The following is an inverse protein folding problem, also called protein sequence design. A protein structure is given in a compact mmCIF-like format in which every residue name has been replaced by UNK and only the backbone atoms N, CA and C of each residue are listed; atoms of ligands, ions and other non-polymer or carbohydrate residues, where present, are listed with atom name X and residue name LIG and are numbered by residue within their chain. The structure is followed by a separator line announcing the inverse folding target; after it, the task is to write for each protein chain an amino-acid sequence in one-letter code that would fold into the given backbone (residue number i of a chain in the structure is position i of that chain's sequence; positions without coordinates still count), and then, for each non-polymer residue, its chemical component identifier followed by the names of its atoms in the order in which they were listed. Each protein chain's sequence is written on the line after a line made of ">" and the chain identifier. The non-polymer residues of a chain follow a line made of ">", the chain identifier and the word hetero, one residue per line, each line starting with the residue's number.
data_IF_315105600728
#
_entry.id   IF_315105600728
#
_cell.length_a   1.000
_cell.length_b   1.000
_cell.length_c   1.000
_cell.angle_alpha   90.00
_cell.angle_beta   90.00
_cell.angle_gamma   90.00
#
_symmetry.space_group_name_H-M   'P 1'
#
loop_
_entity.id
_entity.type
_entity.pdbx_description
1 polymer ?
#
# COMPACT_ATOMS: atom_id res chain seq x y z
N UNK A 1 17.98 12.17 -11.10
CA UNK A 1 17.20 13.95 -10.06
C UNK A 1 17.70 14.69 -10.73
N UNK A 2 18.83 14.89 -10.50
CA UNK A 2 19.60 16.53 -10.68
C UNK A 2 19.80 16.50 -12.18
N UNK A 3 19.80 15.83 -12.82
CA UNK A 3 19.53 15.39 -13.98
C UNK A 3 18.45 15.56 -15.01
N UNK A 4 16.99 15.25 -13.96
CA UNK A 4 15.76 14.73 -14.59
C UNK A 4 14.61 16.56 -13.91
N UNK A 5 15.29 16.54 -12.76
CA UNK A 5 14.41 17.97 -12.28
C UNK A 5 15.31 18.83 -12.27
N UNK A 6 14.38 20.30 -12.36
CA UNK A 6 15.26 21.69 -12.40
C UNK A 6 15.41 21.88 -10.71
N UNK A 7 16.47 23.00 -10.75
CA UNK A 7 16.67 23.02 -9.19
C UNK A 7 15.35 23.25 -8.06
N UNK A 8 14.65 23.90 -8.40
CA UNK A 8 13.69 24.63 -7.92
C UNK A 8 12.55 23.69 -7.74
N UNK A 9 12.63 22.53 -9.00
CA UNK A 9 11.73 21.15 -8.28
C UNK A 9 12.85 20.33 -7.16
N UNK A 10 13.98 20.47 -6.86
CA UNK A 10 14.64 19.47 -6.13
C UNK A 10 14.20 19.62 -4.53
N UNK A 11 13.71 21.24 -4.05
CA UNK A 11 13.39 21.41 -2.65
C UNK A 11 11.86 20.52 -2.54
N UNK A 12 10.94 19.85 -3.52
CA UNK A 12 9.74 19.32 -3.12
C UNK A 12 9.93 17.83 -2.52
N UNK A 13 11.70 17.66 -2.42
CA UNK A 13 12.40 16.46 -2.24
C UNK A 13 11.36 15.02 -2.41
N UNK A 14 11.73 14.11 -1.72
CA UNK A 14 11.43 12.61 -1.69
C UNK A 14 10.71 11.80 -0.37
N UNK A 15 9.36 11.30 -0.38
CA UNK A 15 9.04 10.91 0.89
C UNK A 15 9.87 9.35 0.72
N UNK A 16 10.06 8.92 1.57
CA UNK A 16 10.58 7.68 2.55
C UNK A 16 9.85 6.97 3.19
N UNK A 17 9.70 5.74 3.51
CA UNK A 17 8.57 4.49 4.07
C UNK A 17 9.34 2.84 4.18
N UNK A 18 9.01 2.41 5.21
CA UNK A 18 8.85 0.89 5.39
C UNK A 18 8.21 0.50 6.24
N UNK A 19 8.74 -1.22 5.85
CA UNK A 19 7.54 -2.15 6.25
C UNK A 19 8.08 -2.80 7.82
N UNK A 20 7.78 -3.50 8.50
CA UNK A 20 8.07 -3.92 9.93
C UNK A 20 9.08 -5.25 9.56
N UNK A 21 9.64 -5.33 8.32
CA UNK A 21 10.72 -6.75 8.27
C UNK A 21 11.98 -5.99 8.93
N UNK A 22 12.86 -6.86 8.96
CA UNK A 22 13.96 -6.79 9.93
C UNK A 22 14.76 -5.83 8.95
N UNK A 23 15.61 -4.93 9.74
CA UNK A 23 16.10 -3.68 9.31
C UNK A 23 15.49 -2.89 8.40
N UNK A 24 14.31 -2.64 8.21
CA UNK A 24 13.56 -2.14 7.38
C UNK A 24 13.74 -0.16 7.44
N UNK A 25 13.84 0.04 8.71
CA UNK A 25 13.81 1.13 9.17
C UNK A 25 15.39 1.73 8.63
N UNK A 26 16.16 0.89 9.10
CA UNK A 26 17.86 1.05 8.72
C UNK A 26 18.32 1.24 7.26
N UNK A 27 17.44 0.45 6.41
CA UNK A 27 17.77 0.46 4.87
C UNK A 27 16.92 2.02 4.49
N UNK A 28 16.09 2.29 4.68
CA UNK A 28 15.33 3.44 4.46
C UNK A 28 15.98 4.72 5.17
N UNK A 29 16.68 4.51 6.33
CA UNK A 29 18.03 5.55 6.92
C UNK A 29 18.65 5.79 5.73
N UNK A 30 19.47 4.71 5.65
CA UNK A 30 20.87 4.90 4.56
C UNK A 30 20.08 5.38 3.04
N UNK A 31 19.01 4.95 2.56
CA UNK A 31 18.16 5.71 1.59
C UNK A 31 18.23 7.74 1.69
N UNK A 32 17.37 7.41 2.78
CA UNK A 32 17.97 9.06 3.18
C UNK A 32 18.62 9.38 3.31
N UNK A 33 19.87 8.86 3.80
CA UNK A 33 21.55 9.55 3.92
C UNK A 33 22.15 10.00 2.68
N UNK A 34 22.20 9.01 2.04
CA UNK A 34 22.48 9.07 0.51
C UNK A 34 21.53 10.30 -0.39
N UNK A 35 19.92 10.03 -0.31
CA UNK A 35 19.09 11.18 -0.84
C UNK A 35 20.27 12.64 -0.38
N UNK A 36 19.53 13.13 1.00
CA UNK A 36 20.38 13.95 1.34
C UNK A 36 22.01 14.70 1.34
N UNK A 37 23.04 13.28 1.16
CA UNK A 37 24.21 13.72 1.08
C UNK A 37 24.43 14.45 -0.76
N UNK A 38 23.23 14.40 -1.18
CA UNK A 38 23.04 14.54 -2.63
C UNK A 38 22.22 15.78 -2.51
N UNK A 39 22.10 16.72 -1.41
CA UNK A 39 21.47 17.67 -1.06
C UNK A 39 19.65 18.21 -1.63
N UNK A 40 19.22 17.03 -1.57
CA UNK A 40 17.83 16.83 -1.75
C UNK A 40 16.87 16.43 -0.80
N UNK A 41 16.09 17.44 -0.12
CA UNK A 41 15.19 17.24 0.89
C UNK A 41 14.64 15.48 0.82
N UNK A 42 13.86 15.05 2.35
CA UNK A 42 13.89 13.79 2.15
C UNK A 42 12.34 13.77 3.69
N UNK A 43 11.55 13.64 2.95
CA UNK A 43 9.98 13.57 4.02
C UNK A 43 10.07 12.09 4.80
N UNK A 44 10.33 11.67 5.42
CA UNK A 44 10.83 10.21 6.12
C UNK A 44 9.36 10.22 7.47
N UNK A 45 8.70 8.66 6.87
CA UNK A 45 8.06 8.27 7.49
C UNK A 45 8.29 7.91 8.68
N UNK A 46 7.84 7.98 9.98
CA UNK A 46 8.65 7.91 10.70
C UNK A 46 8.36 6.91 11.59
N UNK A 47 7.74 5.77 11.53
CA UNK A 47 7.47 4.63 11.74
C UNK A 47 6.70 3.58 10.16
N UNK A 48 6.86 2.57 10.59
CA UNK A 48 6.13 1.47 9.85
C UNK A 48 5.19 2.16 9.04
N UNK A 49 4.90 2.46 7.53
CA UNK A 49 3.90 2.84 7.07
C UNK A 49 3.21 1.84 5.50
N UNK A 50 1.82 1.98 5.88
CA UNK A 50 1.65 1.16 4.27
C UNK A 50 2.15 1.54 3.36
N UNK A 51 2.64 0.95 2.08
CA UNK A 51 2.42 1.38 0.44
C UNK A 51 1.85 2.33 0.28
N UNK A 52 0.49 2.01 0.74
CA UNK A 52 -0.67 2.94 -0.15
C UNK A 52 -0.69 4.42 0.39
N UNK A 53 -0.39 4.73 1.93
CA UNK A 53 -0.17 5.57 2.21
C UNK A 53 1.41 6.64 1.90
N UNK A 54 2.13 5.56 1.77
CA UNK A 54 3.13 6.14 1.32
C UNK A 54 3.60 7.07 0.23
N UNK A 55 2.41 5.80 -0.91
CA UNK A 55 1.97 6.45 -2.38
C UNK A 55 1.36 7.79 -2.28
N UNK A 56 0.14 7.61 -1.61
CA UNK A 56 -0.75 9.21 -1.15
C UNK A 56 0.35 10.23 -1.00
N UNK A 57 1.13 10.24 0.24
CA UNK A 57 2.13 11.19 0.77
C UNK A 57 3.05 12.19 -0.35
N UNK A 58 3.45 11.16 -1.40
CA UNK A 58 4.11 11.80 -2.94
C UNK A 58 2.81 12.71 -3.21
N UNK A 59 1.61 12.79 -3.36
CA UNK A 59 0.37 13.80 -4.10
C UNK A 59 0.49 14.53 -3.20
N UNK A 60 -0.15 14.46 -1.52
CA UNK A 60 -0.27 15.40 -0.78
C UNK A 60 0.94 16.00 -0.57
N UNK A 61 2.13 15.89 -0.85
CA UNK A 61 3.17 16.69 -0.52
C UNK A 61 3.66 17.35 -1.61
N UNK A 62 3.22 16.77 -2.65
CA UNK A 62 3.93 17.24 -4.27
C UNK A 62 5.10 17.09 -4.09
N UNK A 63 5.74 15.55 -3.54
CA UNK A 63 6.81 15.51 -3.57
C UNK A 63 7.56 15.16 -5.29
N UNK A 64 8.39 14.57 -5.25
CA UNK A 64 9.41 14.23 -6.23
C UNK A 64 9.12 12.52 -6.75
N UNK A 65 8.19 11.94 -5.70
CA UNK A 65 8.73 10.48 -6.16
C UNK A 65 8.89 10.04 -4.48
N UNK A 66 8.58 9.03 -4.06
CA UNK A 66 9.23 7.75 -2.84
C UNK A 66 9.96 6.57 -3.25
N UNK A 67 10.81 6.41 -2.14
CA UNK A 67 11.06 5.11 -1.79
C UNK A 67 10.54 4.43 -0.58
N UNK A 68 10.08 3.21 -0.83
CA UNK A 68 9.57 2.21 -0.01
C UNK A 68 10.11 1.14 0.03
N UNK A 69 10.65 0.51 1.35
CA UNK A 69 11.34 -0.39 1.75
C UNK A 69 10.79 -1.40 2.32
N UNK A 70 10.32 -2.49 1.27
CA UNK A 70 9.44 -3.48 1.81
C UNK A 70 9.62 -4.63 0.59
N UNK A 71 9.50 -6.31 0.76
CA UNK A 71 9.66 -7.38 0.53
C UNK A 71 8.14 -7.71 0.03
N UNK A 72 6.72 -6.99 0.13
CA UNK A 72 5.11 -6.73 0.32
C UNK A 72 5.00 -8.27 1.50
N UNK A 73 4.49 -9.28 0.48
CA UNK A 73 4.61 -10.88 1.01
C UNK A 73 5.19 -11.73 0.75
N UNK A 74 6.53 -11.47 0.79
CA UNK A 74 7.35 -12.47 0.27
C UNK A 74 7.86 -12.94 1.93
N UNK A 75 8.52 -13.80 1.77
CA UNK A 75 9.28 -14.63 3.52
C UNK A 75 9.92 -13.54 4.17
N UNK A 76 10.14 -13.61 5.83
CA UNK A 76 10.89 -13.10 6.49
C UNK A 76 12.13 -12.31 5.66
N UNK A 77 12.68 -13.19 5.19
CA UNK A 77 14.72 -12.79 4.50
C UNK A 77 14.72 -12.19 3.84
N UNK A 78 13.29 -11.79 3.19
CA UNK A 78 13.71 -10.74 1.61
C UNK A 78 13.11 -9.11 2.48
N UNK A 79 14.06 -8.33 1.74
CA UNK A 79 13.67 -6.77 1.67
C UNK A 79 13.82 -6.85 0.05
N UNK A 80 13.22 -5.29 0.07
CA UNK A 80 13.22 -4.63 -0.89
C UNK A 80 13.03 -3.62 -1.64
N UNK A 81 13.31 -2.72 -2.58
CA UNK A 81 13.22 -1.47 -2.73
C UNK A 81 11.99 -1.28 -3.56
N UNK A 82 10.91 -0.20 -3.73
CA UNK A 82 9.92 0.01 -4.64
C UNK A 82 10.05 1.32 -4.95
N UNK A 83 10.10 2.11 -6.00
CA UNK A 83 10.17 3.31 -5.87
C UNK A 83 8.94 3.73 -6.57
N UNK A 84 8.66 4.88 -6.31
CA UNK A 84 7.33 5.69 -7.02
C UNK A 84 7.54 6.77 -7.48
N UNK A 85 7.09 7.35 -8.25
CA UNK A 85 6.80 8.27 -9.59
C UNK A 85 6.31 9.59 -8.88
N UNK A 86 6.39 10.82 -9.53
CA UNK A 86 5.84 12.27 -8.76
C UNK A 86 4.20 12.10 -8.81
N UNK A 87 3.73 11.38 -9.40
CA UNK A 87 1.77 10.88 -9.18
C UNK A 87 1.44 9.44 -8.46
N UNK A 88 2.71 9.56 -7.53
CA UNK A 88 2.85 8.20 -6.48
C UNK A 88 2.56 6.59 -7.41
N UNK A 89 2.36 6.86 -8.36
CA UNK A 89 2.51 5.20 -9.08
C UNK A 89 3.69 4.52 -8.96
N UNK A 90 3.75 3.33 -9.35
CA UNK A 90 5.14 2.20 -9.49
C UNK A 90 5.81 3.14 -10.29
N UNK A 91 7.25 3.54 -10.57
CA UNK A 91 7.78 3.34 -11.74
C UNK A 91 7.46 2.56 -12.57
N UNK A 92 7.34 3.32 -14.19
CA UNK A 92 7.75 2.31 -15.57
C UNK A 92 8.66 1.66 -15.58
N UNK A 93 8.31 0.42 -16.20
CA UNK A 93 9.96 -0.09 -16.63
C UNK A 93 10.96 -0.03 -16.82
N UNK A 94 10.86 1.17 -17.68
CA UNK A 94 12.49 2.33 -18.67
C UNK A 94 12.52 3.22 -17.83
N UNK A 95 11.49 3.73 -17.02
CA UNK A 95 12.11 4.53 -15.38
C UNK A 95 13.25 3.69 -14.50
N UNK A 96 12.47 2.58 -14.74
CA UNK A 96 13.16 1.64 -13.36
C UNK A 96 15.03 1.07 -13.90
N UNK A 97 15.03 0.69 -15.34
CA UNK A 97 16.24 0.67 -16.35
C UNK A 97 17.09 1.64 -16.45
N UNK A 98 16.12 2.71 -16.40
CA UNK A 98 17.02 4.11 -16.05
C UNK A 98 17.79 4.16 -14.78
N UNK A 99 16.83 3.91 -13.69
CA UNK A 99 17.32 4.13 -12.10
C UNK A 99 18.63 3.33 -12.25
N UNK A 100 18.30 1.43 -12.58
CA UNK A 100 19.35 0.89 -12.57
C UNK A 100 20.76 0.90 -12.90
N UNK A 101 20.75 1.80 -13.94
CA UNK A 101 21.78 2.12 -14.75
C UNK A 101 23.19 3.05 -14.31
N UNK A 102 21.95 3.95 -13.07
CA UNK A 102 22.83 4.48 -12.28
C UNK A 102 23.76 4.12 -11.26
N UNK A 103 23.66 2.82 -10.86
CA UNK A 103 24.20 1.50 -9.93
C UNK A 103 25.47 1.90 -10.25
N UNK A 104 26.26 2.08 -9.25
CA UNK A 104 27.64 2.02 -9.67
C UNK A 104 27.92 0.51 -8.82
N UNK A 105 29.30 0.34 -9.31
CA UNK A 105 29.93 -1.08 -9.61
C UNK A 105 30.69 -1.41 -7.91
N UNK A 106 30.59 0.22 -7.17
CA UNK A 106 30.84 0.31 -6.30
C UNK A 106 30.02 1.10 -5.18
N UNK A 107 30.55 1.27 -3.63
CA UNK A 107 29.93 2.49 -3.07
C UNK A 107 30.61 3.33 -3.01
N UNK A 108 31.85 3.03 -3.12
CA UNK A 108 33.23 4.29 -3.25
C UNK A 108 32.13 5.06 -3.84
N UNK A 109 32.55 6.81 -3.64
CA UNK A 109 32.08 8.25 -3.96
C UNK A 109 30.72 8.36 -3.67
N UNK A 110 29.94 7.35 -3.07
CA UNK A 110 28.74 7.48 -2.96
C UNK A 110 28.37 8.56 -2.01
N UNK A 111 28.20 9.97 -2.50
CA UNK A 111 27.69 10.66 -1.29
C UNK A 111 26.35 10.28 -0.52
N UNK A 112 26.89 10.57 1.13
CA UNK A 112 25.83 10.70 2.47
C UNK A 112 26.66 11.56 3.04
N UNK A 113 25.08 12.23 3.84
CA UNK A 113 25.31 12.60 5.08
C UNK A 113 24.35 11.83 6.45
N UNK A 114 25.45 11.54 7.38
CA UNK A 114 24.46 11.19 8.33
C UNK A 114 23.21 11.76 8.74
N UNK A 115 22.07 10.48 9.15
CA UNK A 115 20.34 10.97 9.16
C UNK A 115 20.63 12.10 10.57
N UNK A 116 21.46 12.11 11.36
CA UNK A 116 21.05 13.24 12.43
C UNK A 116 21.93 14.43 11.67
N UNK A 117 22.96 14.80 10.96
CA UNK A 117 23.55 15.78 10.66
C UNK A 117 22.70 16.61 9.41
N UNK A 118 21.92 15.35 8.26
CA UNK A 118 20.76 15.71 7.61
C UNK A 118 19.31 16.31 8.57
N UNK A 119 19.27 15.83 9.40
CA UNK A 119 17.82 16.61 10.28
C UNK A 119 18.24 17.95 10.69
N UNK A 120 19.61 18.56 10.93
CA UNK A 120 19.76 19.27 12.32
C UNK A 120 20.37 20.34 10.72
N UNK A 121 20.28 20.16 9.81
CA UNK A 121 20.76 20.90 8.30
C UNK A 121 19.29 21.36 7.71
N UNK A 122 17.79 20.36 8.86
CA UNK A 122 16.32 20.45 7.73
C UNK A 122 16.77 19.45 6.30
N UNK A 123 17.53 18.77 6.21
CA UNK A 123 17.43 18.05 4.66
C UNK A 123 16.74 16.76 5.09
N UNK A 124 16.30 16.27 6.46
CA UNK A 124 15.91 15.12 7.13
C UNK A 124 14.73 15.50 7.60
N UNK A 125 13.44 15.50 7.51
CA UNK A 125 12.47 15.61 8.18
C UNK A 125 11.55 14.28 8.89
N UNK A 126 11.28 13.60 10.01
CA UNK A 126 10.46 12.93 10.09
C UNK A 126 8.81 13.25 10.25
N UNK A 127 7.97 12.36 10.24
CA UNK A 127 6.39 12.72 10.24
C UNK A 127 5.32 11.58 10.45
N UNK A 128 4.35 12.19 10.54
CA UNK A 128 3.12 11.00 10.87
C UNK A 128 2.60 11.30 9.46
N UNK A 129 2.76 10.12 8.66
CA UNK A 129 1.74 9.81 7.34
C UNK A 129 0.57 9.23 7.41
N UNK A 130 -0.09 8.81 8.81
CA UNK A 130 -1.29 8.69 9.20
C UNK A 130 -2.63 9.82 8.88
N UNK A 131 -2.47 10.91 9.92
CA UNK A 131 -3.41 11.58 9.95
C UNK A 131 -4.09 12.21 8.46
N UNK A 132 -3.30 12.28 7.90
CA UNK A 132 -3.43 12.86 6.37
C UNK A 132 -4.06 11.82 5.73
N UNK A 133 -3.54 10.58 5.41
CA UNK A 133 -4.29 9.60 4.99
C UNK A 133 -5.52 8.85 5.45
N UNK A 134 -5.52 8.83 6.51
CA UNK A 134 -7.59 8.74 7.11
C UNK A 134 -8.28 9.87 7.32
N UNK A 135 -7.51 10.54 6.96
CA UNK A 135 -8.36 11.81 6.33
C UNK A 135 -8.73 11.82 4.82
N UNK A 136 -8.10 11.60 4.18
CA UNK A 136 -8.03 11.37 3.03
C UNK A 136 -9.18 10.13 2.92
N UNK A 137 -9.10 8.83 3.93
CA UNK A 137 -10.09 7.61 3.05
C UNK A 137 -11.19 7.90 4.06
N UNK A 138 -11.62 9.18 4.77
CA UNK A 138 -12.36 9.55 5.01
C UNK A 138 -13.50 10.29 4.23
N UNK A 139 -12.90 10.84 3.05
CA UNK A 139 -13.47 11.99 2.01
C UNK A 139 -14.05 10.90 0.98
N UNK A 140 -13.14 9.90 1.01
CA UNK A 140 -13.68 8.51 -0.49
C UNK A 140 -15.00 7.58 0.12
N UNK A 141 -14.92 7.26 0.79
CA UNK A 141 -15.95 6.32 1.90
C UNK A 141 -16.14 7.18 2.89
N UNK A 142 -17.38 7.00 3.28
CA UNK A 142 -18.28 7.28 4.60
C UNK A 142 -18.57 6.59 5.52
N UNK A 143 -17.54 6.36 6.28
CA UNK A 143 -16.98 5.95 7.70
C UNK A 143 -17.92 5.85 8.69
N UNK A 144 -18.82 6.68 8.45
CA UNK A 144 -19.96 6.78 9.58
C UNK A 144 -20.88 5.77 10.21
N UNK A 145 -21.48 5.58 8.95
CA UNK A 145 -22.29 4.48 9.07
C UNK A 145 -21.65 2.75 9.46
N UNK A 146 -20.47 2.79 8.88
CA UNK A 146 -19.95 1.72 9.32
C UNK A 146 -19.63 1.63 10.83
N UNK A 147 -19.17 3.03 11.25
CA UNK A 147 -18.71 2.64 12.54
C UNK A 147 -19.74 2.85 13.53
N UNK A 148 -21.19 3.09 13.21
CA UNK A 148 -22.18 2.84 13.66
C UNK A 148 -23.11 1.51 13.70
N UNK A 149 -22.39 0.82 13.01
CA UNK A 149 -23.32 -0.25 12.50
C UNK A 149 -23.53 -1.61 13.44
N UNK A 150 -22.52 -1.40 14.58
CA UNK A 150 -22.09 -2.69 15.46
C UNK A 150 -21.20 -4.18 15.03
N UNK A 151 -21.00 -3.51 14.07
CA UNK A 151 -20.37 -5.14 13.52
C UNK A 151 -18.98 -5.11 14.50
N UNK A 152 -18.91 -6.92 14.44
CA UNK A 152 -17.54 -7.17 14.91
C UNK A 152 -17.02 -7.45 13.45
N UNK A 153 -15.60 -6.98 13.50
CA UNK A 153 -14.70 -7.27 12.24
C UNK A 153 -13.52 -7.67 12.61
N UNK A 154 -12.99 -9.11 12.37
CA UNK A 154 -11.90 -9.33 12.63
C UNK A 154 -10.84 -8.74 11.72
N UNK A 155 -9.46 -8.22 12.08
CA UNK A 155 -8.66 -7.58 10.96
C UNK A 155 -7.48 -8.40 11.53
N UNK A 156 -6.66 -8.71 10.13
CA UNK A 156 -5.62 -9.61 10.55
C UNK A 156 -4.53 -8.78 9.58
N UNK A 157 -3.76 -8.05 10.43
CA UNK A 157 -2.27 -7.27 9.47
C UNK A 157 -1.24 -8.61 9.16
N UNK A 158 -1.46 -9.59 9.24
CA UNK A 158 -0.06 -10.33 9.39
C UNK A 158 1.03 -9.78 9.88
N UNK A 159 0.78 -9.06 10.99
CA UNK A 159 2.41 -8.90 11.63
C UNK A 159 2.95 -7.55 10.74
N UNK A 160 2.02 -7.14 9.56
CA UNK A 160 2.59 -5.86 8.60
C UNK A 160 1.86 -4.47 9.18
N UNK A 161 2.02 -3.89 7.90
CA UNK A 161 1.78 -2.48 8.66
C UNK A 161 0.08 -2.02 8.12
N UNK A 162 -0.64 -2.87 8.21
CA UNK A 162 -1.71 -2.73 8.25
C UNK A 162 -2.05 -2.18 9.69
N UNK A 163 -1.75 -2.80 10.75
CA UNK A 163 -1.89 -2.89 12.01
C UNK A 163 -1.93 -1.35 12.78
N UNK A 164 -3.28 -1.48 13.38
CA UNK A 164 -3.02 0.31 14.15
C UNK A 164 -3.61 1.26 12.88
N UNK A 165 -4.02 0.71 11.73
CA UNK A 165 -4.39 1.78 10.63
C UNK A 165 -6.14 1.72 10.80
N UNK A 166 -6.54 0.71 10.50
CA UNK A 166 -7.91 0.04 10.50
C UNK A 166 -8.77 0.10 11.86
N UNK A 167 -8.25 -0.17 12.87
CA UNK A 167 -8.85 -0.19 14.23
C UNK A 167 -9.21 1.73 14.36
N UNK A 168 -7.95 2.41 14.10
CA UNK A 168 -8.12 3.61 13.99
C UNK A 168 -9.02 4.07 13.05
N UNK A 169 -8.76 4.04 11.93
CA UNK A 169 -10.05 4.39 11.36
C UNK A 169 -11.19 4.10 11.57
N UNK A 170 -11.97 3.20 12.13
CA UNK A 170 -12.94 2.88 12.62
C UNK A 170 -13.58 2.92 14.13
N UNK A 171 -12.47 3.75 14.70
CA UNK A 171 -12.46 3.88 16.33
C UNK A 171 -13.50 4.78 16.60
N UNK A 172 -14.45 4.78 17.97
CA UNK A 172 -15.39 5.34 18.54
C UNK A 172 -16.44 5.25 18.10
N UNK A 173 -16.92 4.38 17.37
CA UNK A 173 -17.95 3.55 17.32
C UNK A 173 -18.56 2.47 18.11
N UNK A 174 -19.83 2.34 17.33
CA UNK A 174 -20.36 0.42 18.25
C UNK A 174 -19.63 -0.67 17.16
N UNK A 175 -19.49 -0.24 16.24
CA UNK A 175 -18.57 -1.39 15.60
C UNK A 175 -17.04 -1.67 16.27
N UNK A 176 -16.71 -2.81 16.56
CA UNK A 176 -15.54 -3.28 16.99
C UNK A 176 -14.99 -4.54 16.24
N UNK A 177 -13.52 -3.67 16.50
CA UNK A 177 -12.32 -4.48 15.57
C UNK A 177 -11.62 -5.20 16.53
N UNK A 178 -11.47 -6.44 16.22
CA UNK A 178 -10.66 -7.55 16.94
C UNK A 178 -9.63 -7.73 16.21
N UNK A 179 -8.49 -6.91 16.10
CA UNK A 179 -7.22 -6.89 15.45
C UNK A 179 -6.46 -8.39 16.39
N UNK A 180 -5.74 -9.35 15.24
CA UNK A 180 -4.68 -10.01 15.46
C UNK A 180 -3.75 -10.11 14.50
N UNK A 181 -2.41 -10.58 14.78
CA UNK A 181 -0.81 -10.08 14.37
C UNK A 181 -0.64 -8.63 13.98
N UNK A 182 -1.10 -8.27 15.46
CA UNK A 182 -1.03 -6.45 15.01
C UNK A 182 0.08 -6.04 15.56
N UNK A 183 1.37 -7.00 16.04
CA UNK A 183 2.46 -6.79 16.76
C UNK A 183 3.50 -6.53 15.95
N UNK A 184 4.63 -6.19 16.41
CA UNK A 184 5.72 -6.41 15.41
C UNK A 184 6.44 -7.87 15.72
N UNK A 185 6.39 -8.36 14.60
CA UNK A 185 7.62 -9.94 14.45
C UNK A 185 8.05 -9.90 13.15
N UNK A 186 9.37 -9.47 12.50
CA UNK A 186 9.44 -9.77 11.58
C UNK A 186 9.18 -11.73 10.78
N UNK A 187 9.32 -12.12 11.75
CA UNK A 187 9.28 -13.67 11.63
C UNK A 187 8.27 -13.98 10.89
N UNK A 188 6.96 -12.89 11.17
CA UNK A 188 5.47 -13.42 10.46
C UNK A 188 5.51 -14.68 11.08
N UNK A 189 5.41 -15.16 12.80
CA UNK A 189 4.71 -16.11 13.14
C UNK A 189 3.28 -16.81 12.84
N UNK A 190 2.82 -18.05 12.62
CA UNK A 190 1.95 -18.80 12.29
C UNK A 190 2.00 -18.80 10.50
N UNK A 191 2.75 -18.47 10.03
CA UNK A 191 2.64 -17.83 8.27
C UNK A 191 3.90 -18.18 7.70
N UNK A 192 4.03 -18.71 6.10
CA UNK A 192 5.41 -18.46 5.77
C UNK A 192 5.75 -17.16 5.41
N UNK A 193 5.12 -16.53 4.69
CA UNK A 193 4.77 -15.49 4.06
C UNK A 193 3.81 -14.49 4.41
N UNK A 194 3.25 -12.84 4.77
CA UNK A 194 2.72 -12.67 4.91
C UNK A 194 1.80 -12.15 3.70
N UNK A 195 1.17 -13.16 3.29
CA UNK A 195 0.40 -13.09 1.84
C UNK A 195 -1.19 -14.03 2.07
N UNK A 196 -2.01 -12.71 1.93
CA UNK A 196 -3.36 -13.09 2.36
C UNK A 196 -4.05 -14.36 1.48
N UNK A 197 -3.37 -15.68 1.55
CA UNK A 197 -3.71 -17.27 1.18
C UNK A 197 -3.75 -18.25 1.71
N UNK A 198 -4.58 -19.68 1.74
CA UNK A 198 -4.05 -20.17 2.28
C UNK A 198 -2.88 -21.04 2.34
N UNK A 199 -1.95 -21.36 3.32
CA UNK A 199 -2.84 -21.87 4.99
C UNK A 199 -2.80 -20.24 5.98
N UNK A 200 -1.83 -19.16 5.53
CA UNK A 200 -1.97 -17.70 6.16
C UNK A 200 -3.02 -17.37 6.67
N UNK A 201 -4.18 -17.37 6.04
CA UNK A 201 -5.40 -16.67 6.46
C UNK A 201 -5.99 -17.24 7.45
N UNK A 202 -5.43 -18.85 8.01
CA UNK A 202 -6.47 -19.59 8.42
C UNK A 202 -6.82 -19.59 10.14
N UNK A 203 -5.54 -18.63 10.06
CA UNK A 203 -5.81 -18.19 11.66
C UNK A 203 -7.31 -16.69 11.45
N UNK A 204 -7.38 -15.89 10.97
CA UNK A 204 -7.84 -15.38 10.85
C UNK A 204 -9.35 -15.93 11.05
N UNK A 205 -9.60 -16.46 9.72
CA UNK A 205 -10.96 -17.71 9.52
C UNK A 205 -11.57 -18.22 10.76
N UNK A 206 -10.59 -18.76 11.54
CA UNK A 206 -10.79 -19.49 12.85
C UNK A 206 -11.19 -18.44 13.74
N UNK A 207 -10.49 -17.16 13.60
CA UNK A 207 -10.96 -16.13 14.71
C UNK A 207 -12.45 -15.70 14.41
N UNK A 208 -12.19 -15.68 12.84
CA UNK A 208 -14.32 -14.80 12.55
C UNK A 208 -15.06 -15.80 13.60
N UNK A 209 -14.80 -17.23 13.26
CA UNK A 209 -15.75 -18.35 13.56
C UNK A 209 -15.80 -17.95 15.10
N UNK A 210 -14.83 -18.08 15.84
CA UNK A 210 -14.61 -17.91 17.25
C UNK A 210 -15.27 -16.97 17.77
N UNK A 211 -15.25 -15.63 17.55
CA UNK A 211 -15.66 -14.49 17.98
C UNK A 211 -17.23 -14.14 17.24
N UNK A 212 -17.58 -14.97 16.83
CA UNK A 212 -18.86 -14.32 15.31
C UNK A 212 -18.87 -13.38 15.33
N UNK A 213 -17.75 -12.96 14.29
CA UNK A 213 -17.42 -12.24 13.22
C UNK A 213 -18.16 -11.72 12.26
N UNK A 214 -18.63 -10.17 11.88
CA UNK A 214 -19.79 -10.18 10.69
C UNK A 214 -18.96 -10.74 9.13
N UNK A 215 -17.37 -10.34 9.97
CA UNK A 215 -16.44 -10.09 8.15
C UNK A 215 -14.92 -9.90 8.62
N UNK A 216 -14.14 -11.16 8.05
CA UNK A 216 -12.68 -10.76 8.39
C UNK A 216 -12.11 -9.99 7.41
N UNK A 217 -11.23 -9.42 7.84
CA UNK A 217 -10.20 -8.14 6.74
C UNK A 217 -8.99 -8.73 6.95
N UNK A 218 -7.96 -8.80 5.76
CA UNK A 218 -6.37 -9.64 6.34
C UNK A 218 -6.02 -8.85 5.07
N UNK A 219 -4.54 -7.89 5.54
CA UNK A 219 -3.89 -7.20 4.59
C UNK A 219 -2.50 -7.80 4.87
N UNK A 220 -1.84 -7.69 3.44
CA UNK A 220 -0.39 -8.16 3.59
C UNK A 220 0.61 -7.34 4.05
N UNK A 221 2.02 -7.59 3.95
CA UNK A 221 2.92 -7.21 4.84
C UNK A 221 3.27 -5.83 4.57
N UNK A 222 3.08 -4.85 3.54
CA UNK A 222 2.88 -3.75 3.17
C UNK A 222 1.87 -2.50 2.99
N UNK A 223 0.13 -3.65 3.18
CA UNK A 223 -1.05 -3.44 3.02
C UNK A 223 -1.44 -2.58 2.22
N UNK A 224 -0.65 -3.09 0.79
CA UNK A 224 -1.54 -3.17 -0.56
C UNK A 224 -2.23 -4.03 -1.17
N UNK A 225 -2.16 -5.39 -0.70
CA UNK A 225 -3.27 -6.28 -0.90
C UNK A 225 -4.46 -6.72 0.13
N UNK A 226 -5.37 -7.11 -0.13
CA UNK A 226 -6.75 -7.51 0.59
C UNK A 226 -7.47 -9.20 0.29
N UNK A 227 -6.98 -9.81 1.78
CA UNK A 227 -8.43 -11.21 1.68
C UNK A 227 -9.27 -10.76 2.80
N UNK A 228 -10.49 -11.68 2.31
CA UNK A 228 -11.38 -11.29 3.28
C UNK A 228 -12.47 -12.93 3.66
N UNK A 229 -13.34 -12.81 4.52
CA UNK A 229 -13.43 -14.05 5.15
C UNK A 229 -14.87 -13.44 5.18
N UNK A 230 -15.83 -14.43 5.10
CA UNK A 230 -17.31 -13.98 5.12
C UNK A 230 -17.57 -14.81 6.94
N UNK A 231 -18.82 -14.49 7.31
CA UNK A 231 -19.08 -14.76 9.07
C UNK A 231 -19.15 -16.29 8.95
N UNK A 232 -18.53 -17.31 8.01
CA UNK A 232 -18.78 -18.46 8.73
C UNK A 232 -17.22 -18.74 8.15
N UNK A 233 -16.56 -17.95 8.22
CA UNK A 233 -14.77 -18.50 7.99
C UNK A 233 -14.27 -18.48 6.85
N UNK A 234 -15.59 -18.77 5.79
CA UNK A 234 -15.23 -19.03 4.81
C UNK A 234 -14.56 -18.07 3.78
N UNK A 235 -12.95 -18.24 3.08
CA UNK A 235 -12.55 -17.31 2.54
C UNK A 235 -12.89 -17.15 1.36
N UNK A 236 -13.00 -15.73 1.25
CA UNK A 236 -12.56 -14.95 -0.21
C UNK A 236 -11.95 -14.51 -0.60
N UNK A 237 -11.42 -15.33 -1.53
CA UNK A 237 -10.09 -14.72 -2.20
C UNK A 237 -10.23 -13.34 -3.03
N UNK A 238 -8.56 -13.06 -3.68
CA UNK A 238 -8.69 -11.47 -4.28
C UNK A 238 -9.54 -11.44 -5.79
N UNK A 239 -9.52 -12.45 -6.18
CA UNK A 239 -10.49 -12.47 -7.49
C UNK A 239 -11.77 -12.08 -7.06
N UNK A 240 -12.72 -12.99 -6.24
CA UNK A 240 -13.81 -12.61 -5.77
C UNK A 240 -14.14 -11.42 -5.33
N UNK A 241 -13.06 -10.83 -3.88
CA UNK A 241 -13.00 -9.55 -3.71
C UNK A 241 -12.80 -8.24 -4.98
N UNK A 242 -12.60 -8.77 -5.76
CA UNK A 242 -12.26 -7.43 -6.99
C UNK A 242 -13.82 -7.65 -7.39
N UNK A 243 -14.41 -8.69 -7.57
CA UNK A 243 -15.60 -8.89 -8.71
C UNK A 243 -16.61 -8.67 -7.33
N UNK A 244 -16.49 -8.25 -6.21
CA UNK A 244 -17.65 -8.04 -5.24
C UNK A 244 -17.48 -6.43 -5.16
N UNK A 245 -16.36 -6.07 -4.78
CA UNK A 245 -15.82 -4.27 -5.10
C UNK A 245 -16.44 -3.30 -6.24
N UNK A 246 -16.33 -4.04 -7.31
CA UNK A 246 -16.52 -3.64 -8.66
C UNK A 246 -18.11 -3.81 -8.84
N UNK A 247 -18.70 -4.79 -8.39
CA UNK A 247 -20.45 -4.52 -8.49
C UNK A 247 -21.44 -3.80 -7.33
N UNK A 248 -20.01 -3.35 -6.53
CA UNK A 248 -20.87 -2.37 -5.25
C UNK A 248 -20.60 -1.29 -6.06
N UNK A 249 -19.13 -0.97 -6.73
CA UNK A 249 -19.15 0.77 -7.38
C UNK A 249 -20.87 0.92 -8.38
N UNK A 250 -20.27 -0.25 -8.91
CA UNK A 250 -21.49 -0.11 -10.37
C UNK A 250 -23.08 0.19 -9.72
N UNK A 251 -23.60 -0.90 -8.57
CA UNK A 251 -24.76 -1.05 -8.55
C UNK A 251 -25.49 -0.05 -6.92
N UNK A 252 -24.23 0.51 -6.21
CA UNK A 252 -24.64 0.96 -4.64
C UNK A 252 -24.18 2.67 -5.16
N UNK A 253 -22.82 2.85 -5.64
CA UNK A 253 -22.19 4.24 -5.78
C UNK A 253 -22.69 4.67 -6.75
N UNK A 254 -22.89 3.63 -8.34
CA UNK A 254 -24.10 4.42 -9.44
C UNK A 254 -22.70 4.39 -10.46
N UNK A 255 -21.53 4.11 -10.26
CA UNK A 255 -20.25 4.44 -10.94
C UNK A 255 -20.25 3.24 -12.10
N UNK A 256 -20.51 4.11 -13.11
CA UNK A 256 -20.14 3.40 -14.52
C UNK A 256 -19.31 3.46 -15.59
N UNK A 257 -17.53 4.16 -15.09
CA UNK A 257 -16.71 4.16 -15.80
C UNK A 257 -16.07 3.31 -16.03
N UNK A 258 -14.94 2.62 -16.56
CA UNK A 258 -14.39 1.90 -16.99
C UNK A 258 -13.67 0.76 -16.21
N UNK A 259 -13.38 -0.54 -16.14
CA UNK A 259 -12.85 -1.50 -15.23
C UNK A 259 -11.76 -1.63 -16.31
N UNK A 260 -10.53 -1.05 -15.47
CA UNK A 260 -9.33 -2.41 -15.73
C UNK A 260 -8.45 -3.36 -14.72
N UNK A 261 -8.61 -4.58 -16.16
CA UNK A 261 -7.97 -5.76 -15.37
C UNK A 261 -6.52 -6.45 -16.19
N UNK A 262 -5.78 -7.11 -15.33
CA UNK A 262 -4.68 -7.76 -15.40
C UNK A 262 -5.09 -9.07 -15.98
N UNK A 263 -4.39 -9.36 -17.14
CA UNK A 263 -4.90 -11.11 -17.87
C UNK A 263 -5.29 -12.23 -16.87
N UNK A 264 -4.52 -11.58 -16.04
CA UNK A 264 -4.35 -13.20 -14.69
C UNK A 264 -5.64 -13.11 -13.41
N UNK A 265 -6.40 -12.26 -13.46
CA UNK A 265 -7.71 -12.14 -12.85
C UNK A 265 -8.79 -12.18 -13.11
N UNK A 266 -9.73 -11.73 -12.43
CA UNK A 266 -11.48 -12.81 -12.54
C UNK A 266 -12.24 -12.52 -13.64
N UNK A 267 -13.07 -13.50 -14.16
CA UNK A 267 -13.69 -13.27 -15.39
C UNK A 267 -15.09 -13.04 -15.03
N UNK A 268 -15.08 -12.51 -13.62
CA UNK A 268 -16.76 -12.09 -13.07
C UNK A 268 -16.52 -10.87 -13.94
N UNK A 269 -15.79 -9.65 -14.20
CA UNK A 269 -15.46 -8.24 -14.55
C UNK A 269 -16.23 -8.15 -15.69
N UNK A 270 -15.29 -9.16 -16.65
CA UNK A 270 -16.10 -9.13 -18.11
C UNK A 270 -17.54 -9.53 -17.99
N UNK A 271 -18.17 -10.52 -17.24
CA UNK A 271 -19.63 -10.53 -16.85
C UNK A 271 -20.25 -9.80 -16.37
N UNK A 272 -20.00 -8.85 -15.16
CA UNK A 272 -20.46 -7.75 -14.75
C UNK A 272 -20.46 -6.85 -15.48
N UNK A 273 -19.07 -6.21 -16.82
CA UNK A 273 -19.38 -5.34 -17.66
C UNK A 273 -20.32 -5.18 -18.44
N UNK A 274 -20.89 -6.72 -19.12
CA UNK A 274 -21.32 -6.58 -19.96
C UNK A 274 -22.93 -6.65 -19.68
N UNK A 275 -23.05 -7.48 -18.24
CA UNK A 275 -24.55 -7.02 -17.48
C UNK A 275 -24.45 -5.69 -17.29
N UNK A 276 -23.99 -4.86 -16.98
CA UNK A 276 -24.43 -3.27 -16.47
C UNK A 276 -23.40 -2.47 -17.88
N UNK A 277 -23.62 -2.79 -18.96
CA UNK A 277 -22.93 -1.46 -19.98
C UNK A 277 -21.85 -0.98 -19.59
N UNK A 278 -20.07 -1.76 -18.86
CA UNK A 278 -19.57 -1.05 -18.67
C UNK A 278 -18.43 -1.74 -18.82
N UNK A 279 -17.60 -0.86 -19.83
CA UNK A 279 -16.47 -1.27 -20.65
C UNK A 279 -15.52 -1.64 -19.73
N UNK A 280 -14.80 -3.18 -19.76
CA UNK A 280 -13.89 -3.68 -19.50
C UNK A 280 -12.22 -3.95 -19.86
N UNK A 281 -11.10 -3.60 -19.77
CA UNK A 281 -10.18 -3.44 -20.52
C UNK A 281 -9.39 -4.01 -19.95
N UNK A 282 -8.51 -5.07 -21.04
CA UNK A 282 -7.61 -5.81 -19.97
C UNK A 282 -6.11 -5.58 -20.54
N UNK A 283 -5.05 -5.68 -19.72
CA UNK A 283 -3.76 -5.48 -19.61
C UNK A 283 -3.05 -6.64 -19.60
N UNK A 284 -1.42 -7.00 -19.41
CA UNK A 284 -0.66 -7.27 -18.90
C UNK A 284 -0.58 -7.73 -17.62
N UNK A 285 0.10 -8.43 -16.87
CA UNK A 285 0.28 -8.92 -15.61
C UNK A 285 1.00 -7.60 -15.31
N UNK A 286 -0.01 -6.78 -13.80
CA UNK A 286 1.11 -6.29 -12.88
C UNK A 286 0.72 -5.03 -12.95
N UNK A 287 1.12 -3.80 -11.59
CA UNK A 287 0.07 -2.52 -11.40
C UNK A 287 0.76 -1.57 -12.78
N UNK A 288 1.90 -2.17 -13.06
CA UNK A 288 2.61 -1.05 -14.02
C UNK A 288 2.08 -1.16 -15.00
N UNK A 289 1.06 -1.67 -15.84
CA UNK A 289 -0.04 -1.81 -16.49
C UNK A 289 -1.12 -1.26 -16.88
N UNK A 290 -1.81 -1.60 -15.12
CA UNK A 290 -3.14 -1.14 -14.53
C UNK A 290 -3.25 0.13 -14.17
N UNK A 291 -2.34 1.03 -14.09
CA UNK A 291 -2.37 2.38 -13.25
C UNK A 291 -2.28 3.37 -14.53
N UNK A 292 -1.51 2.98 -15.34
CA UNK A 292 -1.03 4.14 -16.32
C UNK A 292 -2.98 3.57 -17.78
N UNK A 293 -3.13 2.84 -17.46
CA UNK A 293 -4.65 2.39 -18.24
C UNK A 293 -5.72 3.02 -17.60
N UNK A 294 -5.38 2.99 -16.36
CA UNK A 294 -6.76 3.66 -15.25
C UNK A 294 -7.14 5.15 -15.66
N UNK A 295 -5.55 5.40 -15.40
CA UNK A 295 -5.51 7.38 -15.95
C UNK A 295 -5.65 7.19 -17.30
N UNK A 296 -5.55 6.62 -18.56
CA UNK A 296 -5.75 6.68 -19.85
C UNK A 296 -7.25 6.58 -20.11
N UNK A 297 -8.15 5.59 -19.31
CA UNK A 297 -9.44 5.61 -19.46
C UNK A 297 -10.89 6.62 -18.72
N UNK A 298 -10.17 6.73 -17.84
CA UNK A 298 -10.94 7.08 -16.42
C UNK A 298 -11.53 6.54 -15.37
N UNK A 299 -10.89 5.40 -15.23
CA UNK A 299 -11.94 3.87 -14.94
C UNK A 299 -11.85 4.09 -13.90
N UNK A 300 -12.80 3.70 -12.98
CA UNK A 300 -13.35 3.50 -11.53
C UNK A 300 -12.76 2.73 -10.87
N UNK A 301 -11.75 1.68 -10.99
CA UNK A 301 -11.09 0.20 -10.76
C UNK A 301 -9.94 -0.02 -11.52
N UNK A 302 -9.44 -0.61 -11.38
CA UNK A 302 -8.24 -1.31 -11.39
C UNK A 302 -7.06 -2.46 -10.35
N UNK A 303 -6.99 -3.73 -11.24
CA UNK A 303 -6.55 -4.68 -10.54
C UNK A 303 -5.82 -6.09 -11.36
#
# INVERSE_FOLDING_TARGET
>A
MRDTFKPAELARGVVIGHDKRFSGRDFALAAAEVITGNGIPVHFCQGPTPTPAISFQVVHLGALGAVNITASHNPPADNGFKVRDPQGGAIDPDGLKRIESFIPPTVAGVRRIPAVQAEAVGLLRFFDAKPAYLARIRELVDVQPIKDAGLTVVYDAMWGNGAGWFDELLAGGKTRVVAIHAGTNPDFPEMERPEPIRPNVDKCLEKVVEVGADVGIINDGDADRIGLADENGEFIDQLRAYGLMALYLITVRGDHRPIVKALSTTGMLEILGKTYGVDVYEVGVGFKYVAPKMLETGAMIGG
#
